data_IF_310218172671
#
_entry.id   IF_310218172671
#
_cell.length_a   1.000
_cell.length_b   1.000
_cell.length_c   1.000
_cell.angle_alpha   90.00
_cell.angle_beta   90.00
_cell.angle_gamma   90.00
#
_symmetry.space_group_name_H-M   'P 1'
#
loop_
_entity.id
_entity.type
_entity.pdbx_description
1 polymer ?
#
# COMPACT_ATOMS: atom_id res chain seq x y z
N UNK A 1 5.11 22.63 38.74
CA UNK A 1 4.81 20.82 38.52
C UNK A 1 4.55 20.73 37.00
N UNK A 2 5.78 20.76 36.79
CA UNK A 2 6.16 20.00 35.06
C UNK A 2 5.40 19.00 34.53
N UNK A 3 4.61 19.15 33.16
CA UNK A 3 4.23 17.73 33.12
C UNK A 3 5.66 17.52 32.18
N UNK A 4 5.89 16.47 32.90
CA UNK A 4 7.18 15.52 31.56
C UNK A 4 6.59 14.96 30.67
N UNK A 5 6.18 15.41 29.36
CA UNK A 5 5.83 14.73 28.12
C UNK A 5 6.67 13.94 27.69
N UNK A 6 7.08 12.60 28.35
CA UNK A 6 8.34 11.66 28.25
C UNK A 6 7.77 10.63 27.44
N UNK A 7 7.11 10.94 26.33
CA UNK A 7 6.42 10.18 25.61
C UNK A 7 7.74 10.06 24.37
N UNK A 8 8.84 9.35 24.68
CA UNK A 8 9.51 8.70 23.75
C UNK A 8 9.23 7.57 23.20
N UNK A 9 8.93 7.48 21.57
CA UNK A 9 8.18 6.74 20.77
C UNK A 9 9.49 6.07 20.53
N UNK A 10 9.03 4.28 21.38
CA UNK A 10 10.25 3.49 21.15
C UNK A 10 10.83 2.77 19.39
N UNK A 11 10.92 3.65 18.91
CA UNK A 11 10.49 3.05 17.52
C UNK A 11 11.38 1.53 17.22
N UNK A 12 12.58 0.85 17.59
CA UNK A 12 13.11 -0.22 17.67
C UNK A 12 11.71 -1.43 18.07
N UNK A 13 10.95 -1.04 18.90
CA UNK A 13 9.68 -1.59 19.49
C UNK A 13 8.61 -1.83 18.30
N UNK A 14 8.03 -0.75 17.88
CA UNK A 14 7.60 -0.18 16.78
C UNK A 14 7.88 -0.43 15.25
N UNK A 15 8.87 -0.45 15.11
CA UNK A 15 10.32 -1.27 13.71
C UNK A 15 9.38 -2.67 14.02
N UNK A 16 9.67 -3.92 14.96
CA UNK A 16 9.55 -5.29 15.05
C UNK A 16 7.93 -5.37 15.12
N UNK A 17 7.04 -4.54 15.95
CA UNK A 17 5.32 -5.35 15.90
C UNK A 17 5.07 -4.80 15.15
N UNK A 18 5.16 -3.68 14.14
CA UNK A 18 5.01 -4.00 12.46
C UNK A 18 5.02 -4.73 11.53
N UNK A 19 6.22 -5.28 11.60
CA UNK A 19 6.86 -6.28 10.90
C UNK A 19 6.07 -7.61 11.20
N UNK A 20 5.99 -7.76 12.25
CA UNK A 20 5.24 -8.93 13.17
C UNK A 20 3.63 -8.66 12.83
N UNK A 21 3.27 -7.86 12.75
CA UNK A 21 1.73 -7.69 12.03
C UNK A 21 1.49 -7.87 10.81
N UNK A 22 2.28 -7.10 9.96
CA UNK A 22 2.56 -7.47 8.90
C UNK A 22 2.36 -8.99 7.69
N UNK A 23 3.46 -9.44 8.78
CA UNK A 23 3.81 -10.52 8.59
C UNK A 23 2.41 -11.93 8.66
N UNK A 24 1.71 -11.47 9.92
CA UNK A 24 0.51 -12.38 10.48
C UNK A 24 -0.33 -11.90 9.35
N UNK A 25 -0.62 -10.53 8.82
CA UNK A 25 -1.68 -10.24 7.62
C UNK A 25 -1.58 -10.53 6.61
N UNK A 26 -0.32 -10.94 5.89
CA UNK A 26 0.16 -11.46 5.13
C UNK A 26 -0.15 -12.54 4.58
N UNK A 27 0.32 -13.96 6.12
CA UNK A 27 -0.03 -14.74 6.23
C UNK A 27 -1.12 -15.89 6.24
N UNK A 28 -2.35 -14.45 6.76
CA UNK A 28 -3.61 -14.91 7.02
C UNK A 28 -4.42 -14.97 5.65
N UNK A 29 -3.82 -13.74 4.75
CA UNK A 29 -4.63 -13.21 3.43
C UNK A 29 -3.83 -14.49 2.49
N UNK A 30 -2.92 -15.33 2.88
CA UNK A 30 -2.58 -16.29 2.05
C UNK A 30 -3.08 -17.22 2.16
N UNK A 31 -3.72 -17.60 3.50
CA UNK A 31 -4.40 -19.03 3.75
C UNK A 31 -6.31 -18.62 3.03
N UNK A 32 -6.40 -17.20 2.99
CA UNK A 32 -7.66 -17.07 3.00
C UNK A 32 -8.25 -17.12 1.56
N UNK A 33 -6.93 -16.69 0.38
CA UNK A 33 -7.02 -16.55 -0.91
C UNK A 33 -6.37 -17.84 -1.41
N UNK A 34 -5.92 -18.69 -0.72
CA UNK A 34 -5.79 -20.39 -1.26
C UNK A 34 -7.37 -21.72 -0.90
N UNK A 35 -8.27 -20.75 -0.78
CA UNK A 35 -9.83 -21.35 -0.69
C UNK A 35 -10.62 -20.81 -2.07
N UNK A 36 -11.81 -21.04 -1.85
CA UNK A 36 -11.69 -21.09 -3.14
C UNK A 36 -13.43 -19.25 -3.52
N UNK A 37 -12.47 -18.73 -2.62
CA UNK A 37 -12.86 -16.84 -2.80
C UNK A 37 -12.29 -16.38 -4.17
N UNK A 38 -12.93 -16.13 -5.01
CA UNK A 38 -12.91 -15.24 -6.15
C UNK A 38 -12.30 -14.01 -5.98
N UNK A 39 -10.91 -13.79 -6.22
CA UNK A 39 -10.43 -12.77 -5.43
C UNK A 39 -8.95 -12.07 -7.28
N UNK A 40 -8.52 -11.07 -7.03
CA UNK A 40 -7.94 -10.15 -8.02
C UNK A 40 -7.33 -9.57 -7.76
N UNK A 41 -5.46 -9.73 -7.80
CA UNK A 41 -4.51 -9.12 -7.37
C UNK A 41 -4.21 -7.93 -7.80
N UNK A 42 -4.13 -6.93 -7.14
CA UNK A 42 -3.90 -5.49 -7.57
C UNK A 42 -2.75 -5.24 -7.62
N UNK A 43 -1.67 -4.39 -8.22
CA UNK A 43 -0.44 -3.80 -7.81
C UNK A 43 -0.36 -2.88 -8.17
N UNK A 44 0.50 -2.22 -7.06
CA UNK A 44 0.23 -0.83 -7.01
C UNK A 44 1.20 -0.06 -8.06
N UNK A 45 1.93 -0.82 -8.43
CA UNK A 45 2.77 0.38 -9.60
C UNK A 45 1.57 -0.07 -10.95
N UNK A 46 1.19 -0.92 -11.45
CA UNK A 46 0.22 -1.03 -12.02
C UNK A 46 -1.11 0.21 -11.86
N UNK A 47 -1.77 0.17 -10.55
CA UNK A 47 -2.56 1.16 -10.40
C UNK A 47 -2.23 2.68 -10.65
N UNK A 48 -0.81 2.98 -9.92
CA UNK A 48 -0.48 4.24 -10.76
C UNK A 48 -0.54 4.44 -12.17
N UNK A 49 0.13 3.65 -11.96
CA UNK A 49 0.20 3.59 -14.10
C UNK A 49 -0.99 3.99 -15.02
N UNK A 50 -1.95 3.13 -14.58
CA UNK A 50 -2.93 3.21 -15.57
C UNK A 50 -4.16 2.41 -14.66
N UNK A 51 -5.21 3.47 -13.63
CA UNK A 51 -5.87 2.89 -13.05
C UNK A 51 -7.35 2.69 -13.50
N UNK A 52 -7.17 3.27 -14.60
CA UNK A 52 -8.52 3.04 -15.55
C UNK A 52 -8.77 1.52 -15.99
N UNK A 53 -7.90 1.56 -16.64
CA UNK A 53 -7.59 -0.43 -17.16
C UNK A 53 -7.94 -1.14 -16.10
N UNK A 54 -6.48 -0.86 -15.07
CA UNK A 54 -6.95 -1.52 -13.26
C UNK A 54 -8.63 -1.61 -12.99
N UNK A 55 -9.10 -1.05 -13.18
CA UNK A 55 -10.46 -1.03 -12.96
C UNK A 55 -11.27 -1.60 -13.87
N UNK A 56 -11.63 -1.60 -15.20
CA UNK A 56 -11.56 -2.01 -15.99
C UNK A 56 -11.77 -3.58 -16.25
N UNK A 57 -10.59 -4.41 -15.40
CA UNK A 57 -10.21 -5.53 -15.97
C UNK A 57 -10.92 -6.07 -14.26
N UNK A 58 -10.56 -5.47 -13.11
CA UNK A 58 -11.37 -5.91 -12.22
C UNK A 58 -12.66 -6.09 -12.49
N UNK A 59 -13.53 -4.72 -12.99
CA UNK A 59 -15.03 -5.08 -13.77
C UNK A 59 -15.09 -6.53 -14.34
N UNK A 60 -14.61 -6.81 -15.63
CA UNK A 60 -14.47 -7.90 -16.56
C UNK A 60 -14.17 -9.16 -15.31
N UNK A 61 -13.20 -9.43 -14.82
CA UNK A 61 -12.66 -10.33 -14.17
C UNK A 61 -14.16 -11.08 -13.34
N UNK A 62 -14.56 -10.00 -13.07
CA UNK A 62 -16.09 -10.40 -11.84
C UNK A 62 -17.17 -10.55 -12.54
N UNK A 63 -17.25 -10.33 -13.81
CA UNK A 63 -18.40 -10.03 -14.95
C UNK A 63 -19.50 -9.00 -14.76
N UNK A 64 -19.10 -7.70 -13.97
CA UNK A 64 -19.73 -6.54 -13.86
C UNK A 64 -19.73 -5.44 -14.85
N UNK A 65 -20.70 -4.76 -15.02
CA UNK A 65 -20.74 -3.88 -16.20
C UNK A 65 -19.96 -2.65 -15.74
N UNK A 66 -19.05 -2.30 -16.94
CA UNK A 66 -18.72 -0.90 -16.86
C UNK A 66 -19.65 -0.15 -17.73
N UNK A 67 -19.88 0.80 -17.29
CA UNK A 67 -20.64 1.38 -17.81
C UNK A 67 -20.01 3.20 -18.58
N UNK A 68 -20.10 4.07 -19.31
CA UNK A 68 -19.71 4.64 -19.90
C UNK A 68 -20.36 6.61 -18.86
N UNK A 69 -21.22 6.10 -18.30
CA UNK A 69 -21.38 6.99 -17.28
C UNK A 69 -20.26 6.79 -15.68
N UNK A 70 -19.98 5.89 -15.75
CA UNK A 70 -18.65 5.48 -14.54
C UNK A 70 -17.48 5.24 -15.05
N UNK A 71 -17.22 5.51 -16.31
CA UNK A 71 -16.00 5.66 -17.05
C UNK A 71 -15.64 7.46 -16.47
N UNK A 72 -16.55 8.17 -17.33
CA UNK A 72 -16.83 9.49 -16.97
C UNK A 72 -16.39 9.65 -15.45
N UNK A 73 -17.09 9.29 -14.44
CA UNK A 73 -17.32 9.69 -13.36
C UNK A 73 -15.88 9.91 -12.73
N UNK A 74 -15.23 8.42 -13.12
CA UNK A 74 -13.84 7.88 -12.90
C UNK A 74 -12.78 8.95 -13.13
N UNK A 75 -12.74 9.02 -14.72
CA UNK A 75 -12.13 10.51 -15.43
C UNK A 75 -12.19 11.51 -14.45
N UNK A 76 -13.20 12.16 -13.92
CA UNK A 76 -13.35 13.80 -13.08
C UNK A 76 -12.77 13.60 -12.03
N UNK A 77 -13.14 12.11 -11.05
CA UNK A 77 -12.38 12.07 -10.08
C UNK A 77 -10.90 11.78 -10.05
N UNK A 78 -10.31 11.25 -11.02
CA UNK A 78 -8.65 11.22 -11.40
C UNK A 78 -8.16 12.40 -11.72
N UNK A 79 -9.10 13.55 -12.37
CA UNK A 79 -8.56 14.78 -12.77
C UNK A 79 -8.29 15.61 -11.60
N UNK A 80 -9.67 15.43 -11.09
CA UNK A 80 -9.80 16.27 -9.66
C UNK A 80 -8.49 16.37 -8.36
N UNK A 81 -8.23 14.55 -8.40
CA UNK A 81 -7.38 14.28 -7.58
C UNK A 81 -5.71 15.18 -8.08
N UNK A 82 -5.27 14.95 -9.23
CA UNK A 82 -4.29 15.75 -9.64
C UNK A 82 -4.26 16.91 -9.78
N UNK A 83 -5.18 17.33 -9.94
CA UNK A 83 -5.34 19.31 -9.31
C UNK A 83 -5.54 19.32 -8.07
N UNK A 84 -5.86 18.59 -6.68
CA UNK A 84 -5.90 18.78 -5.50
C UNK A 84 -4.05 18.34 -5.36
N UNK A 85 -3.36 17.56 -5.77
CA UNK A 85 -2.20 17.02 -5.36
C UNK A 85 -1.19 18.48 -6.06
N UNK A 86 -1.23 18.62 -7.01
CA UNK A 86 -0.89 19.73 -8.02
C UNK A 86 -0.83 21.39 -7.03
N UNK A 87 -1.96 21.58 -7.08
CA UNK A 87 -2.45 22.95 -6.17
C UNK A 87 -2.09 22.79 -4.49
N UNK A 88 -2.02 21.58 -3.97
CA UNK A 88 -0.93 21.06 -3.10
C UNK A 88 0.59 21.71 -3.35
N UNK A 89 0.73 22.91 -3.43
CA UNK A 89 2.48 23.13 -3.78
C UNK A 89 3.39 23.05 -2.70
N UNK A 90 4.17 22.43 -2.28
CA UNK A 90 5.04 21.58 -1.64
C UNK A 90 6.06 23.08 -1.40
N UNK A 91 5.67 23.99 -1.67
CA UNK A 91 6.60 25.58 -1.56
C UNK A 91 6.55 25.63 -0.38
N UNK A 92 5.75 24.92 1.09
CA UNK A 92 6.59 24.84 2.53
C UNK A 92 6.83 23.41 2.55
N UNK A 93 7.71 23.02 1.74
CA UNK A 93 7.99 21.47 2.11
C UNK A 93 8.68 21.47 3.40
N UNK A 94 7.68 21.61 4.86
CA UNK A 94 8.27 20.61 5.89
C UNK A 94 8.63 19.81 5.86
N UNK A 95 10.17 19.36 5.62
CA UNK A 95 11.36 18.65 5.16
C UNK A 95 9.84 17.12 5.54
N UNK A 96 9.81 16.45 5.05
CA UNK A 96 9.74 15.13 5.05
C UNK A 96 10.24 14.35 5.66
N UNK A 97 10.18 13.77 6.95
CA UNK A 97 11.29 13.12 7.71
C UNK A 97 11.56 11.97 6.48
N UNK A 98 12.62 11.62 5.92
CA UNK A 98 13.12 10.59 5.46
C UNK A 98 13.23 9.92 6.57
N UNK A 99 12.24 8.64 6.27
CA UNK A 99 12.43 7.34 7.22
C UNK A 99 13.28 6.24 6.50
N UNK A 100 14.25 6.18 7.12
CA UNK A 100 15.53 4.45 6.88
C UNK A 100 14.59 3.23 7.52
N UNK A 101 14.64 1.93 7.27
CA UNK A 101 14.45 0.76 7.98
C UNK A 101 15.25 1.10 9.21
N UNK A 102 16.71 1.21 9.11
CA UNK A 102 17.56 1.36 10.13
C UNK A 102 17.32 2.34 11.07
N UNK A 103 16.25 3.33 11.34
CA UNK A 103 15.63 3.85 12.89
C UNK A 103 14.52 3.27 13.07
N UNK A 104 14.21 2.19 12.80
CA UNK A 104 13.29 1.37 13.65
C UNK A 104 13.72 0.24 13.62
N UNK A 105 15.03 0.24 13.67
CA UNK A 105 16.28 -1.26 13.83
C UNK A 105 15.73 -2.63 12.83
N UNK A 106 15.22 -1.84 12.17
CA UNK A 106 15.02 -2.96 10.83
C UNK A 106 16.44 -2.98 9.83
N UNK A 107 16.27 -4.03 9.04
CA UNK A 107 17.10 -3.80 7.80
C UNK A 107 16.49 -5.05 6.62
N UNK A 108 17.53 -5.02 5.44
CA UNK A 108 16.33 -6.19 3.95
C UNK A 108 16.45 -7.20 4.89
N UNK A 109 17.68 -7.66 5.10
CA UNK A 109 17.15 -9.36 5.49
C UNK A 109 16.66 -9.44 6.14
N UNK A 110 16.24 -8.78 7.48
CA UNK A 110 14.77 -8.74 8.18
C UNK A 110 13.49 -8.88 7.84
N UNK A 111 13.35 -8.14 6.58
CA UNK A 111 11.95 -8.23 5.97
C UNK A 111 12.16 -9.58 5.26
N UNK A 112 13.19 -9.45 4.64
CA UNK A 112 13.18 -10.59 3.59
C UNK A 112 13.32 -12.02 4.26
N UNK A 113 13.70 -12.16 5.63
CA UNK A 113 13.80 -13.05 6.31
C UNK A 113 11.90 -13.96 6.49
N UNK A 114 11.25 -12.70 6.50
CA UNK A 114 9.80 -12.62 6.92
C UNK A 114 8.59 -12.93 6.14
N UNK A 115 9.35 -11.95 5.13
CA UNK A 115 8.41 -11.47 3.88
C UNK A 115 8.90 -11.88 2.51
N UNK A 116 9.90 -12.43 2.70
CA UNK A 116 10.50 -13.26 1.22
C UNK A 116 9.61 -14.30 0.35
N UNK A 117 9.11 -14.80 1.12
CA UNK A 117 7.72 -15.57 0.82
C UNK A 117 6.81 -15.34 -0.04
N UNK A 118 6.10 -13.93 0.42
CA UNK A 118 5.22 -13.04 -0.86
C UNK A 118 5.88 -12.44 -1.81
N UNK A 119 7.12 -11.72 -1.62
CA UNK A 119 7.39 -10.89 -2.41
C UNK A 119 7.53 -12.15 -3.59
N UNK A 120 8.27 -13.91 -3.47
CA UNK A 120 8.34 -14.74 -4.12
C UNK A 120 6.91 -14.48 -5.23
N UNK A 121 5.92 -15.47 -4.26
CA UNK A 121 4.54 -15.64 -4.88
C UNK A 121 4.18 -14.90 -5.29
N UNK A 122 4.02 -13.53 -5.25
CA UNK A 122 2.90 -12.26 -5.81
C UNK A 122 3.63 -11.08 -6.50
N UNK A 123 5.23 -10.69 -5.90
CA UNK A 123 5.73 -9.46 -6.90
C UNK A 123 6.43 -10.20 -8.12
N UNK A 124 7.34 -11.36 -8.12
CA UNK A 124 8.19 -11.97 -9.41
C UNK A 124 6.88 -12.14 -10.91
N UNK A 125 6.81 -11.04 -11.40
CA UNK A 125 6.11 -11.21 -12.42
C UNK A 125 7.26 -12.21 -13.30
N UNK A 126 6.60 -13.40 -13.66
CA UNK A 126 6.59 -13.94 -15.15
C UNK A 126 6.64 -13.07 -16.55
#
# INVERSE_FOLDING_TARGET
>A
MDIESDNDIQCDVLGKEQLEFWSRCLERADQDLSGDTDSKHVLFQDLLSNPVQVVKDIYADFGLEYSDAYDKKLHEYLEENEKKRASKSFTKAKKFHQYTLADYALNQAKIDAKLGWYKEKYLNKE
#
